data_IF_479171842442
#
_entry.id   IF_479171842442
#
_cell.length_a   1.000
_cell.length_b   1.000
_cell.length_c   1.000
_cell.angle_alpha   90.00
_cell.angle_beta   90.00
_cell.angle_gamma   90.00
#
_symmetry.space_group_name_H-M   'P 1'
#
loop_
_entity.id
_entity.type
_entity.pdbx_description
1 polymer ?
#
# COMPACT_ATOMS: atom_id res chain seq x y z
N UNK A 1 8.27 -20.09 5.39
CA UNK A 1 7.56 -20.48 4.34
C UNK A 1 5.98 -19.23 4.28
N UNK A 2 5.94 -18.49 3.26
CA UNK A 2 4.76 -17.85 3.44
C UNK A 2 3.85 -18.31 2.22
N UNK A 3 3.03 -19.25 2.91
CA UNK A 3 2.52 -19.72 1.77
C UNK A 3 1.16 -18.70 1.47
N UNK A 4 0.79 -18.21 0.32
CA UNK A 4 -0.13 -17.78 -0.34
C UNK A 4 -1.10 -18.91 -0.04
N UNK A 5 -2.13 -18.68 0.57
CA UNK A 5 -2.96 -19.26 0.82
C UNK A 5 -3.80 -19.02 -0.76
N UNK A 6 -3.86 -20.13 -1.43
CA UNK A 6 -5.05 -19.98 -1.97
C UNK A 6 -6.23 -20.45 -1.41
N UNK A 7 -6.87 -19.75 -0.85
CA UNK A 7 -8.43 -19.68 -0.33
C UNK A 7 -9.08 -20.54 -1.80
N UNK A 8 -9.56 -21.51 -1.55
CA UNK A 8 -10.24 -21.90 -2.63
C UNK A 8 -11.56 -20.66 -2.64
N UNK A 9 -11.72 -19.72 -4.00
CA UNK A 9 -12.56 -18.77 -3.94
C UNK A 9 -14.22 -18.95 -4.20
N UNK A 10 -14.09 -20.94 -3.96
CA UNK A 10 -15.53 -21.10 -4.27
C UNK A 10 -16.52 -20.38 -2.55
N UNK A 11 -17.72 -19.45 -3.40
CA UNK A 11 -18.24 -18.66 -2.71
C UNK A 11 -17.95 -17.17 -1.72
N UNK A 12 -17.07 -16.91 -2.60
CA UNK A 12 -16.95 -15.23 -2.36
C UNK A 12 -17.31 -13.92 -3.59
N UNK A 13 -17.38 -13.14 -2.98
CA UNK A 13 -18.31 -11.86 -4.11
C UNK A 13 -17.26 -11.07 -3.96
N UNK A 14 -17.35 -10.61 -5.43
CA UNK A 14 -16.96 -9.24 -5.68
C UNK A 14 -17.88 -7.92 -5.66
N UNK A 15 -18.15 -7.15 -6.06
CA UNK A 15 -18.26 -5.78 -6.63
C UNK A 15 -18.27 -5.44 -7.78
N UNK A 16 -18.55 -5.46 -9.16
CA UNK A 16 -18.10 -5.07 -10.23
C UNK A 16 -19.61 -3.80 -10.63
N UNK A 17 -18.59 -2.77 -11.03
CA UNK A 17 -19.53 -1.25 -11.03
C UNK A 17 -20.63 -1.03 -10.26
N UNK A 18 -20.52 -1.43 -9.17
CA UNK A 18 -22.32 -1.84 -8.16
C UNK A 18 -22.72 -2.84 -8.42
N UNK A 19 -22.24 -3.93 -9.00
CA UNK A 19 -23.08 -5.00 -8.74
C UNK A 19 -22.22 -6.34 -8.65
N UNK A 20 -23.08 -6.71 -7.62
CA UNK A 20 -22.51 -7.77 -6.62
C UNK A 20 -22.51 -9.37 -7.61
N UNK A 21 -21.61 -9.91 -7.73
CA UNK A 21 -20.91 -10.56 -8.74
C UNK A 21 -20.53 -11.95 -8.40
N UNK A 22 -20.12 -12.89 -8.68
CA UNK A 22 -19.30 -14.16 -7.70
C UNK A 22 -17.95 -13.84 -8.52
N UNK A 23 -16.76 -14.13 -7.41
CA UNK A 23 -15.82 -13.93 -7.79
C UNK A 23 -14.79 -14.38 -9.14
N UNK A 24 -15.62 -15.69 -9.55
CA UNK A 24 -15.43 -16.29 -10.53
C UNK A 24 -15.70 -16.25 -11.87
N UNK A 25 -16.80 -15.33 -11.55
CA UNK A 25 -17.35 -14.55 -13.23
C UNK A 25 -16.18 -13.78 -13.65
N UNK A 26 -16.25 -14.07 -15.37
CA UNK A 26 -15.94 -12.91 -15.99
C UNK A 26 -16.59 -11.75 -15.94
N UNK A 27 -15.45 -10.73 -15.91
CA UNK A 27 -15.88 -9.40 -15.64
C UNK A 27 -15.21 -8.27 -16.34
N UNK A 28 -14.23 -8.79 -17.32
CA UNK A 28 -13.42 -7.89 -18.19
C UNK A 28 -13.56 -8.64 -19.82
N UNK A 29 -13.10 -8.00 -20.79
CA UNK A 29 -13.16 -8.40 -22.16
C UNK A 29 -11.91 -7.93 -22.34
N UNK A 30 -11.42 -8.73 -23.28
CA UNK A 30 -9.90 -8.72 -23.78
C UNK A 30 -9.71 -7.04 -24.68
N UNK A 31 -10.81 -6.68 -24.77
CA UNK A 31 -10.87 -5.36 -25.48
C UNK A 31 -10.34 -4.45 -24.17
N UNK A 32 -10.46 -4.08 -22.85
CA UNK A 32 -10.45 -3.32 -21.74
C UNK A 32 -8.89 -2.92 -21.67
N UNK A 33 -8.22 -1.73 -21.24
CA UNK A 33 -7.60 -0.69 -21.54
C UNK A 33 -6.76 -1.09 -20.03
N UNK A 34 -7.43 -1.73 -19.29
CA UNK A 34 -6.36 -2.03 -18.01
C UNK A 34 -6.13 -3.36 -17.91
N UNK A 35 -6.59 -4.09 -18.91
CA UNK A 35 -5.98 -5.44 -19.00
C UNK A 35 -4.76 -4.98 -20.20
N UNK A 36 -5.20 -4.99 -20.93
CA UNK A 36 -3.99 -4.29 -22.45
C UNK A 36 -2.99 -3.73 -21.91
N UNK A 37 -3.18 -2.35 -21.15
CA UNK A 37 -1.96 -1.59 -21.10
C UNK A 37 -1.71 -0.90 -19.37
N UNK A 38 -2.47 -1.70 -18.64
CA UNK A 38 -2.19 -1.32 -16.92
C UNK A 38 -2.58 0.26 -17.29
N UNK A 39 -4.10 0.56 -18.16
CA UNK A 39 -4.94 2.14 -17.87
C UNK A 39 -5.79 1.91 -16.72
N UNK A 40 -5.76 2.38 -15.46
CA UNK A 40 -5.81 2.17 -14.14
C UNK A 40 -5.31 2.27 -13.01
N UNK A 41 -6.03 2.56 -11.89
CA UNK A 41 -5.03 2.68 -10.59
C UNK A 41 -5.85 1.99 -9.61
N UNK A 42 -5.56 1.52 -8.29
CA UNK A 42 -5.62 1.04 -7.55
C UNK A 42 -5.45 1.47 -5.63
N UNK A 43 -6.24 0.89 -5.02
CA UNK A 43 -6.41 0.86 -3.83
C UNK A 43 -6.42 -0.32 -3.24
N UNK A 44 -5.78 -0.62 -1.83
CA UNK A 44 -5.34 -1.79 -1.19
C UNK A 44 -5.79 -1.10 0.90
N UNK A 45 -7.08 -1.51 0.89
CA UNK A 45 -7.85 -0.28 1.92
C UNK A 45 -7.77 -1.76 2.90
N UNK A 46 -7.34 -1.45 4.26
CA UNK A 46 -7.90 -2.52 5.26
C UNK A 46 -8.93 -1.71 5.86
N UNK A 47 -9.96 -2.93 6.17
CA UNK A 47 -11.44 -2.86 6.95
C UNK A 47 -10.75 -3.28 8.55
N UNK A 48 -11.57 -2.38 9.04
CA UNK A 48 -10.95 -3.22 10.78
C UNK A 48 -12.80 -3.05 11.67
N UNK A 49 -12.92 -3.91 12.16
CA UNK A 49 -14.58 -4.15 12.98
C UNK A 49 -15.76 -3.23 12.03
N UNK A 50 -15.76 -3.15 10.71
CA UNK A 50 -16.46 -2.87 9.93
C UNK A 50 -16.19 -0.95 9.76
N UNK A 51 -15.02 -0.94 9.33
CA UNK A 51 -14.54 0.43 9.35
C UNK A 51 -13.64 0.34 8.68
N UNK A 52 -13.67 1.30 7.25
CA UNK A 52 -12.25 1.37 6.25
C UNK A 52 -11.82 1.96 6.81
N UNK A 53 -10.37 1.93 7.20
CA UNK A 53 -9.01 2.73 7.82
C UNK A 53 -8.56 3.44 6.77
N UNK A 54 -8.04 4.84 7.36
CA UNK A 54 -7.71 6.13 6.75
C UNK A 54 -8.53 6.23 5.66
N UNK A 55 -10.52 5.79 5.26
CA UNK A 55 -10.86 6.28 4.05
C UNK A 55 -10.35 7.64 3.09
N UNK A 56 -10.66 8.43 4.14
CA UNK A 56 -10.04 9.99 3.33
C UNK A 56 -8.72 10.57 2.63
N UNK A 57 -8.16 9.65 3.36
CA UNK A 57 -6.46 9.69 2.64
C UNK A 57 -6.42 8.79 1.15
N UNK A 58 -7.25 7.53 1.45
CA UNK A 58 -7.33 6.47 0.23
C UNK A 58 -8.34 7.06 -1.10
N UNK A 59 -9.50 7.70 -0.74
CA UNK A 59 -10.42 8.45 -1.33
C UNK A 59 -10.03 9.32 -2.15
N UNK A 60 -9.14 10.66 -1.83
CA UNK A 60 -7.88 11.50 -1.67
C UNK A 60 -6.98 11.23 -2.96
N UNK A 61 -6.32 10.26 -2.64
CA UNK A 61 -5.47 9.67 -3.57
C UNK A 61 -5.99 8.71 -5.32
N UNK A 62 -6.88 8.26 -4.73
CA UNK A 62 -7.51 7.52 -5.93
C UNK A 62 -8.19 8.65 -6.66
N UNK A 63 -9.19 9.49 -6.29
CA UNK A 63 -9.79 10.70 -7.17
C UNK A 63 -8.33 12.13 -7.87
N UNK A 64 -7.51 11.72 -6.62
CA UNK A 64 -6.55 13.04 -7.47
C UNK A 64 -5.88 12.22 -8.92
N UNK A 65 -5.67 10.86 -8.36
CA UNK A 65 -4.96 9.88 -9.67
C UNK A 65 -5.80 9.90 -10.70
N UNK A 66 -7.17 9.74 -10.65
CA UNK A 66 -8.02 9.28 -11.92
C UNK A 66 -7.88 10.49 -12.64
N UNK A 67 -8.00 12.10 -11.81
CA UNK A 67 -7.91 13.41 -12.17
C UNK A 67 -6.57 13.47 -13.04
N UNK A 68 -5.71 13.27 -12.50
CA UNK A 68 -4.15 12.88 -13.31
C UNK A 68 -4.11 12.19 -14.69
N UNK A 69 -5.12 11.17 -14.54
CA UNK A 69 -5.16 10.41 -15.62
C UNK A 69 -5.95 10.50 -16.70
N UNK A 70 -7.09 11.84 -16.94
CA UNK A 70 -8.45 11.62 -17.48
C UNK A 70 -9.23 10.73 -17.75
N UNK A 71 -9.08 10.28 -16.31
CA UNK A 71 -10.62 9.10 -16.11
C UNK A 71 -11.59 9.52 -15.49
N UNK A 72 -12.57 9.99 -16.02
CA UNK A 72 -13.75 10.61 -15.75
C UNK A 72 -14.52 9.95 -14.22
N UNK A 73 -14.45 10.10 -13.47
CA UNK A 73 -15.71 9.57 -12.00
C UNK A 73 -16.89 10.19 -12.45
N UNK A 74 -18.02 9.26 -12.42
CA UNK A 74 -19.00 9.18 -12.88
C UNK A 74 -20.07 9.86 -11.39
N UNK A 75 -20.99 9.99 -11.65
CA UNK A 75 -22.34 9.75 -9.90
C UNK A 75 -22.19 8.71 -9.28
N UNK A 76 -21.79 7.72 -9.82
CA UNK A 76 -21.84 6.18 -9.38
C UNK A 76 -20.82 5.82 -8.90
N UNK A 77 -19.21 6.30 -8.64
CA UNK A 77 -17.92 6.58 -8.48
C UNK A 77 -17.78 7.61 -7.88
N UNK A 78 -18.55 7.66 -6.16
CA UNK A 78 -17.87 8.45 -5.20
C UNK A 78 -17.76 8.21 -3.62
N UNK A 79 -16.75 8.58 -3.07
CA UNK A 79 -16.35 8.52 -1.84
C UNK A 79 -17.21 7.43 -1.12
N UNK A 80 -18.25 8.27 -1.20
CA UNK A 80 -18.95 7.57 0.10
C UNK A 80 -20.13 6.41 -0.32
N UNK A 81 -20.57 5.97 -1.85
CA UNK A 81 -20.84 4.88 -2.04
C UNK A 81 -19.47 4.07 -2.34
N UNK A 82 -18.66 4.45 -2.63
CA UNK A 82 -17.61 2.92 -2.72
C UNK A 82 -17.26 2.58 -1.55
N UNK A 83 -17.26 3.30 -0.50
CA UNK A 83 -16.91 3.18 0.98
C UNK A 83 -18.03 2.27 1.81
N UNK A 84 -19.28 2.96 0.88
CA UNK A 84 -20.69 2.17 1.57
C UNK A 84 -20.49 0.33 0.68
N UNK A 85 -19.68 0.48 -0.14
CA UNK A 85 -19.88 -0.88 -1.14
C UNK A 85 -18.99 -1.97 -0.92
N UNK A 86 -17.52 -1.21 0.05
CA UNK A 86 -16.43 -2.42 0.68
C UNK A 86 -17.10 -2.56 1.65
N UNK A 87 -18.28 -2.14 2.74
CA UNK A 87 -18.82 -2.21 3.73
C UNK A 87 -19.51 -3.41 3.62
N UNK A 88 -20.70 -2.96 2.38
CA UNK A 88 -21.06 -4.22 1.86
C UNK A 88 -20.61 -5.51 1.64
N UNK A 89 -19.85 -5.39 1.02
CA UNK A 89 -19.45 -6.77 0.31
C UNK A 89 -18.24 -7.59 1.31
N UNK A 90 -17.86 -6.59 2.42
CA UNK A 90 -17.10 -7.15 3.35
C UNK A 90 -17.66 -8.16 4.53
N UNK A 91 -19.48 -7.11 4.56
CA UNK A 91 -20.40 -8.35 5.45
C UNK A 91 -20.71 -9.66 4.64
N UNK A 92 -20.82 -9.56 3.16
CA UNK A 92 -21.05 -10.17 2.73
C UNK A 92 -20.09 -11.57 2.72
N UNK A 93 -18.46 -11.18 2.45
CA UNK A 93 -17.85 -12.33 2.21
C UNK A 93 -17.77 -12.74 4.02
N UNK A 94 -17.94 -12.47 4.65
CA UNK A 94 -17.88 -12.64 6.32
C UNK A 94 -16.63 -12.08 6.73
N UNK A 95 -15.92 -10.87 6.21
CA UNK A 95 -15.01 -10.62 6.57
C UNK A 95 -14.59 -8.94 7.39
N UNK A 96 -15.88 -8.65 7.59
CA UNK A 96 -16.31 -7.32 8.32
C UNK A 96 -15.11 -7.17 9.69
N UNK A 97 -15.07 -7.97 10.28
CA UNK A 97 -14.06 -7.73 11.60
C UNK A 97 -12.41 -6.90 11.37
N UNK A 98 -11.98 -8.35 10.22
CA UNK A 98 -10.84 -7.63 10.06
C UNK A 98 -10.37 -8.25 8.38
N UNK A 99 -10.35 -7.44 7.29
CA UNK A 99 -10.35 -7.76 5.42
C UNK A 99 -9.27 -6.66 4.99
N UNK A 100 -8.82 -7.77 3.96
CA UNK A 100 -7.91 -6.48 2.84
C UNK A 100 -9.06 -6.40 2.08
N UNK A 101 -8.61 -5.09 1.45
CA UNK A 101 -10.18 -4.87 0.05
C UNK A 101 -8.70 -4.29 -0.89
N UNK A 102 -8.91 -4.62 -2.09
CA UNK A 102 -8.23 -4.53 -3.07
C UNK A 102 -9.62 -3.43 -3.91
N UNK A 103 -9.51 -1.94 -4.14
CA UNK A 103 -9.95 -1.44 -5.15
C UNK A 103 -9.87 -1.25 -6.70
N UNK A 104 -10.22 -1.60 -7.60
CA UNK A 104 -9.45 -1.58 -8.74
C UNK A 104 -10.47 -0.61 -9.67
N UNK A 105 -9.72 0.62 -9.91
CA UNK A 105 -10.58 1.79 -10.96
C UNK A 105 -9.66 1.76 -12.34
N UNK A 106 -10.53 1.45 -12.87
CA UNK A 106 -9.72 1.30 -14.53
C UNK A 106 -10.48 2.31 -15.66
N UNK A 107 -9.98 2.58 -16.79
CA UNK A 107 -10.42 3.28 -17.66
C UNK A 107 -11.61 2.26 -18.71
N UNK A 108 -12.89 2.71 -18.75
CA UNK A 108 -14.31 2.22 -19.14
C UNK A 108 -14.18 3.10 -20.43
N UNK A 109 -14.96 2.23 -21.87
CA UNK A 109 -14.93 3.59 -23.04
C UNK A 109 -15.65 4.79 -22.62
N UNK A 110 -15.05 5.94 -23.46
CA UNK A 110 -15.35 7.41 -22.95
C UNK A 110 -15.43 7.89 -21.90
N UNK A 111 -13.68 7.55 -21.55
CA UNK A 111 -13.02 7.68 -20.52
C UNK A 111 -13.39 8.01 -19.36
N UNK A 112 -14.89 7.03 -19.08
CA UNK A 112 -15.18 6.79 -17.53
C UNK A 112 -14.78 5.80 -16.74
N UNK A 113 -14.59 5.84 -15.59
CA UNK A 113 -14.07 5.07 -14.54
C UNK A 113 -15.02 3.70 -14.46
N UNK A 114 -14.67 3.09 -14.96
CA UNK A 114 -14.94 1.26 -14.34
C UNK A 114 -14.10 0.56 -13.22
N UNK A 115 -14.79 -0.14 -12.20
CA UNK A 115 -14.27 -0.76 -10.86
C UNK A 115 -15.16 -1.79 -10.53
N UNK A 116 -13.57 -2.49 -9.58
CA UNK A 116 -13.78 -3.75 -9.10
C UNK A 116 -13.60 -3.64 -8.28
N UNK A 117 -14.43 -4.06 -7.07
CA UNK A 117 -13.78 -3.83 -5.54
C UNK A 117 -13.73 -5.79 -5.05
N UNK A 118 -12.67 -6.14 -4.41
CA UNK A 118 -12.62 -6.99 -4.14
C UNK A 118 -12.10 -7.15 -2.34
N UNK A 119 -12.52 -8.45 -1.21
CA UNK A 119 -12.41 -8.19 -0.28
C UNK A 119 -12.58 -9.61 0.47
N UNK A 120 -11.24 -9.76 0.73
CA UNK A 120 -10.72 -11.06 1.49
C UNK A 120 -10.39 -10.96 3.03
N UNK A 121 -10.56 -11.73 3.85
CA UNK A 121 -10.27 -12.21 5.10
C UNK A 121 -8.53 -11.74 5.65
N UNK A 122 -8.24 -10.93 6.35
CA UNK A 122 -6.56 -10.78 6.87
C UNK A 122 -6.65 -11.65 8.46
N UNK A 123 -5.32 -11.82 8.47
CA UNK A 123 -5.12 -12.68 9.53
C UNK A 123 -4.77 -11.83 10.54
N UNK A 124 -5.22 -12.05 12.00
CA UNK A 124 -5.25 -10.96 12.82
C UNK A 124 -3.44 -10.51 13.33
N UNK A 125 -2.63 -11.41 13.37
CA UNK A 125 -1.51 -11.27 12.98
C UNK A 125 -0.74 -10.34 11.97
N UNK A 126 -1.28 -9.93 11.13
CA UNK A 126 -1.47 -8.79 10.57
C UNK A 126 -1.49 -7.14 11.11
N UNK A 127 -2.08 -7.04 12.41
CA UNK A 127 -2.70 -6.13 12.99
C UNK A 127 -1.38 -5.89 14.02
N UNK A 128 -0.26 -6.96 14.22
CA UNK A 128 0.75 -6.99 15.27
C UNK A 128 1.57 -6.38 14.95
N UNK A 129 2.63 -5.96 16.26
CA UNK A 129 4.04 -5.75 15.87
C UNK A 129 4.67 -6.99 15.55
N UNK A 130 5.47 -6.87 14.31
CA UNK A 130 6.38 -7.87 14.33
C UNK A 130 7.74 -7.70 14.91
N UNK A 131 8.08 -9.32 15.89
CA UNK A 131 8.68 -9.36 17.11
C UNK A 131 10.54 -9.34 16.36
N UNK A 132 10.54 -9.79 15.56
CA UNK A 132 11.29 -10.53 14.41
C UNK A 132 12.16 -9.42 13.63
N UNK A 133 11.40 -8.62 13.56
CA UNK A 133 12.01 -7.52 12.03
C UNK A 133 11.67 -8.19 10.62
N UNK A 134 12.07 -7.98 9.60
CA UNK A 134 12.02 -7.97 8.79
C UNK A 134 13.77 -8.10 7.91
N UNK A 135 14.36 -8.61 7.03
CA UNK A 135 15.21 -8.62 6.19
C UNK A 135 15.04 -7.91 4.94
N UNK A 136 16.07 -7.01 4.48
CA UNK A 136 15.72 -6.56 3.34
C UNK A 136 16.93 -6.20 1.98
N UNK A 137 16.66 -6.09 1.02
CA UNK A 137 17.86 -5.80 0.17
C UNK A 137 17.21 -5.33 -1.25
N UNK A 138 18.14 -4.41 -2.00
CA UNK A 138 17.60 -3.79 -3.06
C UNK A 138 17.72 -4.81 -4.60
N UNK A 139 16.67 -4.48 -5.10
CA UNK A 139 16.17 -5.15 -6.24
C UNK A 139 17.16 -4.53 -7.23
N UNK A 140 17.78 -5.50 -8.04
CA UNK A 140 19.22 -5.25 -8.60
C UNK A 140 18.76 -4.72 -10.48
N UNK A 141 17.41 -5.24 -10.75
CA UNK A 141 16.91 -5.04 -12.43
C UNK A 141 16.34 -4.22 -12.94
N UNK A 142 15.91 -3.76 -12.03
CA UNK A 142 14.89 -2.45 -12.32
C UNK A 142 15.16 -0.94 -11.85
N UNK A 143 14.43 -0.20 -12.83
CA UNK A 143 14.48 1.38 -11.94
C UNK A 143 13.01 1.81 -12.24
N UNK A 144 12.83 2.35 -11.13
CA UNK A 144 11.54 3.38 -11.36
C UNK A 144 11.67 5.03 -12.02
N UNK A 145 10.66 5.38 -12.80
CA UNK A 145 10.59 6.78 -13.12
C UNK A 145 10.35 7.73 -11.90
N UNK A 146 11.08 8.97 -11.97
CA UNK A 146 10.80 10.07 -11.14
C UNK A 146 9.70 11.00 -11.99
N UNK A 147 9.12 10.95 -12.98
CA UNK A 147 7.86 11.43 -13.54
C UNK A 147 6.54 11.67 -12.70
N UNK A 148 5.97 12.29 -13.40
CA UNK A 148 4.57 12.73 -12.81
C UNK A 148 3.60 11.00 -12.46
N UNK A 149 3.56 10.31 -12.99
CA UNK A 149 2.97 8.88 -12.94
C UNK A 149 3.46 7.87 -12.03
N UNK A 150 4.77 8.38 -11.21
CA UNK A 150 5.22 7.49 -10.02
C UNK A 150 5.24 7.81 -8.90
N UNK A 151 4.56 8.72 -8.26
CA UNK A 151 3.47 8.71 -7.29
C UNK A 151 2.14 8.09 -7.29
N UNK A 152 1.77 7.52 -8.78
CA UNK A 152 0.70 6.76 -8.67
C UNK A 152 0.28 5.25 -8.19
N UNK A 153 -0.46 5.28 -7.50
CA UNK A 153 -0.83 3.48 -7.36
C UNK A 153 -1.35 2.83 -8.39
N UNK A 154 -0.79 2.80 -9.84
CA UNK A 154 -1.31 2.59 -10.73
C UNK A 154 -1.16 0.82 -11.36
N UNK A 155 -1.97 0.56 -11.77
CA UNK A 155 -2.09 -1.06 -12.31
C UNK A 155 -0.83 -1.64 -12.89
N UNK A 156 -0.29 -0.08 -14.17
CA UNK A 156 1.24 -0.75 -14.38
C UNK A 156 2.22 -0.99 -13.44
N UNK A 157 2.29 -1.76 -12.61
CA UNK A 157 2.85 -2.67 -11.30
C UNK A 157 4.29 -3.51 -11.50
N UNK A 158 4.77 -3.85 -13.18
CA UNK A 158 5.52 -5.01 -13.11
C UNK A 158 7.11 -4.77 -11.73
N UNK A 159 7.77 -3.52 -11.61
CA UNK A 159 8.74 -3.59 -11.02
C UNK A 159 8.57 -3.96 -10.06
N UNK A 160 7.81 -3.53 -9.65
CA UNK A 160 7.02 -4.13 -7.88
C UNK A 160 6.72 -5.57 -7.89
N UNK A 161 6.01 -6.06 -8.19
CA UNK A 161 5.81 -7.82 -8.47
C UNK A 161 7.37 -8.63 -8.81
N UNK A 162 7.88 -8.18 -9.75
CA UNK A 162 9.32 -8.19 -10.19
C UNK A 162 9.92 -8.63 -8.82
N UNK A 163 10.07 -7.22 -8.17
CA UNK A 163 10.87 -7.22 -7.35
C UNK A 163 10.47 -8.28 -5.41
N UNK A 164 9.26 -8.46 -5.67
CA UNK A 164 8.34 -9.19 -4.88
C UNK A 164 8.70 -10.67 -4.85
N UNK A 165 8.97 -10.83 -6.00
CA UNK A 165 9.17 -12.47 -6.67
C UNK A 165 10.73 -12.78 -6.45
N UNK A 166 11.51 -11.83 -6.44
CA UNK A 166 13.01 -11.62 -6.39
C UNK A 166 13.08 -11.71 -4.56
N UNK A 167 12.32 -11.35 -4.23
CA UNK A 167 12.18 -11.85 -2.25
C UNK A 167 12.18 -12.80 -2.20
N UNK A 168 11.02 -13.42 -2.84
CA UNK A 168 11.11 -14.63 -2.55
C UNK A 168 11.62 -15.49 -2.48
N UNK A 169 12.05 -15.34 -3.95
CA UNK A 169 13.27 -16.39 -4.84
C UNK A 169 14.32 -16.13 -3.68
N UNK A 170 15.39 -14.99 -2.83
CA UNK A 170 16.28 -14.50 -2.02
C UNK A 170 15.99 -15.15 -0.62
N UNK A 171 14.74 -15.47 -0.36
CA UNK A 171 14.24 -15.77 0.99
C UNK A 171 14.23 -14.68 2.22
N UNK A 172 14.25 -13.35 1.43
CA UNK A 172 14.05 -12.26 1.86
C UNK A 172 12.81 -11.76 2.56
N UNK A 173 12.77 -10.84 3.24
CA UNK A 173 11.22 -10.19 3.12
C UNK A 173 11.07 -8.98 2.44
N UNK A 174 11.54 -8.21 1.91
CA UNK A 174 11.42 -7.02 0.98
C UNK A 174 12.53 -6.88 0.11
N UNK A 175 12.14 -6.28 -1.13
CA UNK A 175 12.82 -5.55 -1.61
C UNK A 175 12.87 -4.05 -1.93
N UNK A 176 13.94 -3.11 -1.97
CA UNK A 176 14.11 -1.71 -2.27
C UNK A 176 13.93 -1.48 -3.40
N UNK A 177 13.44 -0.80 -3.96
CA UNK A 177 13.30 -0.05 -5.21
C UNK A 177 14.18 1.06 -6.20
N UNK A 178 15.13 1.21 -6.62
CA UNK A 178 15.90 2.46 -6.91
C UNK A 178 15.02 3.04 -7.47
N UNK A 179 15.57 4.25 -7.57
CA UNK A 179 14.70 5.21 -9.25
C UNK A 179 16.25 5.20 -9.87
N UNK A 180 15.43 6.07 -11.55
CA UNK A 180 16.90 6.68 -12.26
C UNK A 180 17.82 7.02 -11.87
N UNK A 181 17.77 7.67 -10.93
CA UNK A 181 19.23 7.85 -9.85
C UNK A 181 20.05 7.26 -9.30
N UNK A 182 19.57 6.32 -9.25
CA UNK A 182 20.34 5.21 -8.32
C UNK A 182 19.75 5.35 -6.79
N UNK A 183 18.83 6.05 -6.39
CA UNK A 183 18.33 6.32 -4.81
C UNK A 183 17.29 5.75 -4.52
N UNK A 184 17.06 5.06 -2.86
CA UNK A 184 15.91 3.74 -3.21
C UNK A 184 14.72 5.28 -2.93
N UNK A 185 13.51 4.59 -3.56
CA UNK A 185 12.26 5.02 -3.68
C UNK A 185 11.06 4.88 -2.99
N UNK A 186 10.66 3.16 -3.12
CA UNK A 186 10.29 2.17 -2.64
C UNK A 186 10.36 1.05 -2.35
N UNK A 187 9.84 0.31 -1.37
CA UNK A 187 10.09 -1.34 -1.23
C UNK A 187 8.97 -1.73 -2.48
N UNK A 188 8.79 -3.35 -2.73
CA UNK A 188 7.90 -3.75 -3.49
C UNK A 188 6.56 -3.44 -2.99
N UNK A 189 6.26 -3.73 -1.68
CA UNK A 189 5.13 -2.91 -1.46
C UNK A 189 4.37 -1.92 -0.84
N UNK A 190 5.66 -1.27 0.08
CA UNK A 190 5.73 -0.25 1.14
C UNK A 190 6.55 1.02 0.97
N UNK A 191 6.44 2.14 1.47
CA UNK A 191 7.28 2.81 1.49
C UNK A 191 7.90 2.32 2.44
N UNK A 192 9.26 3.45 2.90
CA UNK A 192 10.55 3.50 3.26
C UNK A 192 10.63 4.47 4.32
N UNK A 193 10.73 4.76 5.65
CA UNK A 193 11.30 5.36 6.71
C UNK A 193 12.82 5.06 7.25
N UNK A 194 13.62 5.70 7.37
CA UNK A 194 14.65 5.95 8.42
C UNK A 194 14.69 6.67 9.64
N UNK A 195 15.39 6.29 10.35
CA UNK A 195 15.31 7.25 11.55
C UNK A 195 17.07 7.25 11.84
N UNK A 196 17.43 8.91 12.25
CA UNK A 196 18.73 9.04 12.80
C UNK A 196 18.73 10.33 13.78
N UNK A 197 19.43 9.51 14.67
CA UNK A 197 19.00 11.08 16.22
C UNK A 197 17.61 11.60 16.46
N UNK A 198 16.31 10.22 16.36
CA UNK A 198 15.01 11.31 16.40
C UNK A 198 14.71 11.97 15.48
N UNK A 199 15.18 12.08 13.85
CA UNK A 199 15.09 12.50 12.94
C UNK A 199 14.43 11.59 12.09
N UNK A 200 13.34 11.32 11.39
CA UNK A 200 13.04 10.50 10.25
C UNK A 200 12.97 11.05 8.76
N UNK A 201 13.25 10.08 8.46
CA UNK A 201 13.44 10.40 6.67
C UNK A 201 12.95 9.74 5.78
N UNK A 202 12.26 10.06 4.95
CA UNK A 202 11.58 9.36 3.98
C UNK A 202 12.23 9.98 2.60
N UNK A 203 11.73 8.87 1.59
CA UNK A 203 11.88 9.46 -0.15
C UNK A 203 11.10 10.70 -0.35
N UNK A 204 11.11 11.98 -0.93
CA UNK A 204 10.30 13.22 -1.40
C UNK A 204 9.76 12.36 -2.61
N UNK A 205 8.43 12.74 -2.75
CA UNK A 205 7.87 12.18 -3.87
C UNK A 205 8.61 12.50 -5.60
N UNK A 206 9.02 13.75 -5.76
CA UNK A 206 9.81 13.39 -6.81
C UNK A 206 11.21 12.59 -7.19
N UNK A 207 11.13 11.68 -6.22
CA UNK A 207 12.08 10.90 -6.09
C UNK A 207 11.50 9.46 -6.67
N UNK A 208 9.97 9.70 -7.12
CA UNK A 208 9.09 8.47 -7.34
C UNK A 208 8.79 7.27 -6.98
N UNK A 209 9.04 7.76 -5.38
CA UNK A 209 7.91 6.98 -4.49
C UNK A 209 6.64 7.04 -4.76
N UNK A 210 6.09 6.15 -4.11
CA UNK A 210 3.90 5.88 -4.52
C UNK A 210 3.49 6.62 -3.13
N UNK A 211 2.61 7.83 -3.58
CA UNK A 211 1.97 8.88 -2.80
C UNK A 211 1.65 7.99 -1.32
N UNK A 212 2.18 6.83 -0.38
CA UNK A 212 1.42 6.07 0.40
C UNK A 212 0.46 6.97 1.49
N UNK A 213 -0.91 6.22 1.46
CA UNK A 213 -1.48 6.31 2.46
C UNK A 213 -1.10 6.34 4.26
N UNK A 214 -0.53 5.89 4.25
CA UNK A 214 0.20 5.08 6.22
C UNK A 214 1.08 6.13 5.97
N UNK A 215 2.21 6.66 4.94
CA UNK A 215 3.29 7.27 4.59
C UNK A 215 3.01 8.95 5.49
N UNK A 216 1.89 9.14 4.59
CA UNK A 216 1.07 10.40 4.57
C UNK A 216 0.89 10.27 6.29
N UNK A 217 -0.33 9.82 6.31
CA UNK A 217 -0.62 9.62 7.85
C UNK A 217 0.51 9.59 8.78
N UNK A 218 1.54 8.78 8.70
CA UNK A 218 2.78 8.57 9.69
C UNK A 218 3.19 9.92 9.93
N UNK A 219 3.80 10.93 8.39
CA UNK A 219 4.15 12.19 8.71
C UNK A 219 3.33 12.99 9.62
N UNK A 220 2.07 12.92 9.32
CA UNK A 220 1.43 14.16 10.22
C UNK A 220 1.16 13.81 11.14
N UNK A 221 1.09 12.84 11.41
CA UNK A 221 0.81 12.00 13.11
C UNK A 221 2.61 12.38 14.41
N UNK A 222 3.64 12.30 13.28
CA UNK A 222 5.11 12.57 13.82
C UNK A 222 5.09 14.20 13.89
N UNK A 223 4.79 14.94 12.84
CA UNK A 223 5.36 16.56 13.01
C UNK A 223 3.94 17.05 14.14
N UNK A 224 2.66 16.18 14.59
CA UNK A 224 1.99 17.17 15.37
C UNK A 224 2.27 16.29 16.87
N UNK A 225 3.76 15.71 17.05
CA UNK A 225 4.07 14.99 18.39
C UNK A 225 5.36 15.78 18.25
N UNK A 226 6.17 16.82 17.54
CA UNK A 226 7.00 17.84 17.49
C UNK A 226 7.91 16.69 16.58
N UNK A 227 8.21 15.41 16.24
CA UNK A 227 9.35 15.17 15.33
C UNK A 227 9.55 15.67 14.15
N UNK A 228 10.80 15.46 14.29
CA UNK A 228 10.96 16.22 12.63
C UNK A 228 10.93 15.27 11.54
N UNK A 229 10.12 15.58 10.48
CA UNK A 229 10.25 14.86 9.60
C UNK A 229 10.68 15.42 8.22
N UNK A 230 11.85 14.60 7.64
CA UNK A 230 12.78 15.28 6.36
C UNK A 230 12.16 14.43 5.45
N UNK A 231 11.27 14.89 4.16
CA UNK A 231 11.28 14.55 2.73
C UNK A 231 12.37 14.49 1.92
N UNK A 232 13.23 13.85 1.19
CA UNK A 232 15.04 14.22 0.73
C UNK A 232 15.12 12.83 -0.29
N UNK A 233 16.26 12.90 -0.71
CA UNK A 233 17.21 12.07 -1.67
C UNK A 233 17.43 10.57 -0.61
N UNK A 234 16.99 9.61 -0.95
CA UNK A 234 17.47 8.21 -0.12
C UNK A 234 18.35 7.97 -0.70
N UNK A 235 20.02 7.78 -0.34
CA UNK A 235 20.86 6.48 -1.11
C UNK A 235 21.15 5.44 -0.18
N UNK A 236 21.85 4.31 -0.75
CA UNK A 236 22.39 3.29 0.32
C UNK A 236 23.67 3.62 1.29
N UNK A 237 23.77 4.88 0.91
CA UNK A 237 25.00 5.51 2.26
C UNK A 237 23.91 6.06 3.54
N UNK A 238 22.71 6.88 3.08
CA UNK A 238 22.45 7.33 4.16
C UNK A 238 21.44 5.85 4.77
N UNK A 239 21.60 4.78 4.31
CA UNK A 239 20.72 3.52 4.52
C UNK A 239 21.30 3.07 5.39
N UNK A 240 22.60 3.17 5.50
CA UNK A 240 24.15 1.94 5.99
C UNK A 240 24.10 2.76 7.49
N UNK A 241 23.92 4.16 7.14
CA UNK A 241 24.27 5.36 8.53
C UNK A 241 22.85 5.63 9.43
N UNK A 242 21.76 4.79 8.90
CA UNK A 242 20.72 5.12 10.20
C UNK A 242 20.31 4.35 11.30
N UNK A 243 20.09 4.66 11.90
CA UNK A 243 20.17 3.74 13.37
C UNK A 243 18.87 3.10 13.39
N UNK A 244 17.69 3.47 12.82
CA UNK A 244 16.50 2.35 12.29
C UNK A 244 16.30 2.50 10.87
N UNK A 245 15.89 1.59 10.53
CA UNK A 245 14.85 1.38 9.52
C UNK A 245 13.63 0.61 9.40
N UNK A 246 12.46 1.57 8.75
CA UNK A 246 11.36 0.40 8.82
C UNK A 246 10.28 1.03 7.58
N UNK A 247 9.51 0.28 7.63
CA UNK A 247 8.80 0.04 6.12
C UNK A 247 6.94 0.48 6.40
N UNK A 248 6.22 1.39 5.61
CA UNK A 248 4.94 1.41 5.76
C UNK A 248 4.02 0.86 4.80
N UNK A 249 2.69 0.31 4.93
CA UNK A 249 1.45 0.42 4.38
C UNK A 249 0.34 0.58 5.06
N UNK A 250 -0.76 -0.01 4.27
CA UNK A 250 -2.40 0.62 4.51
C UNK A 250 -2.69 -0.52 5.45
N UNK A 251 -2.00 -1.81 5.20
CA UNK A 251 -2.41 -2.96 5.74
C UNK A 251 -1.62 -3.61 6.95
N UNK A 252 -0.26 -3.62 6.94
CA UNK A 252 0.33 -3.76 8.13
C UNK A 252 1.29 -2.28 8.86
N UNK A 253 0.94 -1.35 8.60
CA UNK A 253 1.31 -0.21 9.30
C UNK A 253 2.75 0.16 9.37
N UNK A 254 3.44 -0.39 10.14
CA UNK A 254 4.44 -0.41 10.31
C UNK A 254 5.39 -2.09 10.33
N UNK A 255 6.54 -2.32 9.52
CA UNK A 255 6.89 -3.51 9.62
C UNK A 255 8.59 -2.38 9.79
N UNK A 256 9.66 -3.10 10.83
CA UNK A 256 10.63 -2.62 10.80
C UNK A 256 11.78 -3.70 10.29
N UNK A 257 13.01 -3.19 9.93
CA UNK A 257 13.98 -3.79 9.59
C UNK A 257 14.61 -4.12 10.65
N UNK A 258 15.25 -5.98 11.00
CA UNK A 258 16.13 -5.83 11.03
C UNK A 258 17.42 -5.71 10.52
N UNK A 259 17.88 -6.57 9.44
CA UNK A 259 18.89 -6.45 8.60
C UNK A 259 18.50 -6.10 7.14
N UNK A 260 19.58 -5.12 6.43
CA UNK A 260 19.85 -4.78 4.92
C UNK A 260 21.33 -5.46 4.78
N UNK A 261 21.63 -6.38 3.62
CA UNK A 261 22.81 -7.29 4.30
C UNK A 261 23.15 -7.64 5.31
N UNK A 262 24.57 -7.05 5.57
CA UNK A 262 25.30 -6.94 6.77
C UNK A 262 24.96 -6.04 7.66
N UNK A 263 24.27 -4.58 7.29
CA UNK A 263 23.99 -4.32 8.11
C UNK A 263 22.66 -4.61 9.54
N UNK A 264 22.83 -4.30 10.64
CA UNK A 264 21.85 -4.47 11.59
C UNK A 264 21.18 -3.05 11.87
N UNK A 265 19.67 -3.07 12.09
CA UNK A 265 19.19 -1.83 12.65
C UNK A 265 18.89 -1.98 14.07
N UNK A 266 18.43 -1.10 15.10
CA UNK A 266 17.83 -0.99 16.18
C UNK A 266 15.95 -0.81 15.78
N UNK A 267 15.29 -0.73 16.88
CA UNK A 267 13.53 -0.80 16.54
C UNK A 267 12.95 0.05 17.58
N UNK A 268 13.72 0.80 18.60
CA UNK A 268 13.52 1.26 19.88
C UNK A 268 12.21 2.26 19.59
N UNK A 269 13.22 3.19 18.38
CA UNK A 269 11.73 4.37 18.34
C UNK A 269 10.81 4.17 17.45
N UNK A 270 11.20 3.54 16.36
CA UNK A 270 9.75 2.71 15.33
C UNK A 270 8.81 1.57 16.09
N UNK A 271 9.55 0.94 17.46
CA UNK A 271 8.37 0.22 18.35
C UNK A 271 7.45 1.14 19.15
N UNK A 272 8.37 2.12 20.05
CA UNK A 272 7.86 3.19 20.57
C UNK A 272 6.23 4.36 19.36
N UNK A 273 6.63 4.53 18.34
CA UNK A 273 5.86 5.09 16.87
C UNK A 273 4.93 4.26 16.61
N UNK A 274 5.19 2.73 16.53
CA UNK A 274 3.88 1.60 16.40
C UNK A 274 3.04 1.67 17.59
N UNK A 275 3.39 1.94 18.71
CA UNK A 275 2.73 2.08 19.54
C UNK A 275 1.89 2.82 20.26
N UNK A 276 2.15 4.26 20.14
CA UNK A 276 1.89 5.28 19.87
C UNK A 276 0.97 5.82 19.09
N UNK A 277 0.86 5.14 17.49
CA UNK A 277 0.43 6.05 16.24
C UNK A 277 -0.14 4.85 15.52
N UNK A 278 0.25 3.49 15.54
CA UNK A 278 0.18 2.71 14.59
C UNK A 278 -1.20 1.85 15.75
N UNK A 279 -0.66 1.25 16.43
CA UNK A 279 -1.90 0.18 17.77
C UNK A 279 -2.81 1.16 17.94
N UNK A 280 -3.41 2.56 18.05
CA UNK A 280 -4.59 2.82 18.25
C UNK A 280 -5.35 3.38 17.08
N UNK A 281 -4.88 2.95 15.70
CA UNK A 281 -5.51 3.25 14.61
C UNK A 281 -6.52 1.59 14.83
N UNK A 282 -6.11 0.50 15.41
CA UNK A 282 -7.10 -0.41 15.46
C UNK A 282 -7.58 -0.74 16.89
N UNK A 283 -7.36 0.21 17.38
CA UNK A 283 -8.30 0.01 18.74
C UNK A 283 -9.87 0.97 18.64
N UNK A 284 -10.96 0.54 18.95
CA UNK A 284 -12.25 1.55 18.88
C UNK A 284 -12.30 2.41 19.76
N UNK A 285 -12.33 3.33 18.97
CA UNK A 285 -12.47 4.64 20.11
C UNK A 285 -14.00 4.26 20.36
N UNK A 286 -14.28 4.09 21.82
CA UNK A 286 -15.52 3.64 22.54
C UNK A 286 -15.55 5.35 22.43
N UNK A 287 -17.58 5.54 21.40
CA UNK A 287 -17.78 6.99 21.44
C UNK A 287 -19.07 6.45 22.17
#
# INVERSE_FOLDING_TARGET
MSWYFFICFGGMFITHNGIIKAADEPILTAQNRSFKYGDGLFETLKVHQGSVMLASLHFERLFSGLLLLGIAATDDVTASLLEEQIKELCTLNRCAALARVRLTVYREEDDKAGYVIEAVPLHPEENKWNEEGWTADIYPYARKSCDVFARLKSTNHLPYVAAQLYAQEKGIDECLLLNNHNRICDGSRTNIFLVNKEKFYTPALYEGCVDGVMRRYLMDALKQRGFVVVQTEVNEALLQQSEECFLTNAIRGIRWIRSFREKQYSCTNTKTIYKEIIAPLYLKTED
#
